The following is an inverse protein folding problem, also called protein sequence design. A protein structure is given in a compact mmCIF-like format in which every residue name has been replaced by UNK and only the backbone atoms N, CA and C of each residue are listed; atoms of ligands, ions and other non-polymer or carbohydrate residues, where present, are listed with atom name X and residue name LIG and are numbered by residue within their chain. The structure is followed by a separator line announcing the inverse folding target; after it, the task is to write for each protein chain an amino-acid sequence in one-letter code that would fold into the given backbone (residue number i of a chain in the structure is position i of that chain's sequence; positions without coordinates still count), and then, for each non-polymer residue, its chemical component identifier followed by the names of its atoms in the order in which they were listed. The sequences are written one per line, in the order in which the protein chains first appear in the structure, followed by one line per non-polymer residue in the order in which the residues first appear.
data_IF_679180878346
#
_entry.id   IF_679180878346
#
_cell.length_a   1.000
_cell.length_b   1.000
_cell.length_c   1.000
_cell.angle_alpha   90.00
_cell.angle_beta   90.00
_cell.angle_gamma   90.00
#
_symmetry.space_group_name_H-M   'P 1'
#
loop_
_entity.id
_entity.type
_entity.pdbx_description
1 polymer ?
#
# COMPACT_ATOMS: atom_id res chain seq x y z
N UNK A 1 10.89 52.05 0.15
CA UNK A 1 10.55 51.49 1.05
C UNK A 1 10.37 49.99 -0.07
N UNK A 2 10.95 49.02 0.36
CA UNK A 2 11.50 47.56 -0.76
C UNK A 2 12.13 46.85 -0.67
N UNK A 3 12.92 46.67 0.81
CA UNK A 3 13.99 46.48 0.96
C UNK A 3 13.23 44.89 2.19
N UNK A 4 12.67 44.72 2.90
CA UNK A 4 12.15 43.91 3.78
C UNK A 4 11.59 43.00 2.83
N UNK A 5 10.75 43.39 1.67
CA UNK A 5 10.29 41.87 1.75
C UNK A 5 10.97 41.33 0.50
N UNK A 6 11.92 41.72 -0.01
CA UNK A 6 12.75 40.30 -1.10
C UNK A 6 13.66 39.74 -0.01
N UNK A 7 14.20 40.58 0.82
CA UNK A 7 14.83 39.70 2.28
C UNK A 7 14.25 38.33 2.58
N UNK A 8 12.81 39.11 3.10
CA UNK A 8 12.18 37.73 3.62
C UNK A 8 11.20 36.37 2.57
N UNK A 9 11.24 37.06 1.34
CA UNK A 9 10.57 36.44 0.16
C UNK A 9 12.25 34.94 0.14
N UNK A 10 13.15 35.58 -0.10
CA UNK A 10 14.68 35.29 -0.26
C UNK A 10 14.51 34.14 0.77
N UNK A 11 14.63 34.14 2.28
CA UNK A 11 14.66 33.27 3.30
C UNK A 11 13.85 31.95 3.73
N UNK A 12 12.27 32.70 3.00
CA UNK A 12 11.29 31.41 2.85
C UNK A 12 11.66 30.43 1.44
N UNK A 13 12.12 31.50 0.26
CA UNK A 13 12.53 29.82 -0.54
C UNK A 13 14.13 29.35 0.12
N UNK A 14 14.25 29.33 0.71
CA UNK A 14 15.82 29.11 1.05
C UNK A 14 15.25 27.65 2.19
N UNK A 15 14.06 28.12 2.86
CA UNK A 15 13.93 27.02 4.00
C UNK A 15 12.94 26.16 3.09
N UNK A 16 12.35 26.41 2.24
CA UNK A 16 11.50 25.51 1.41
C UNK A 16 12.33 24.69 0.70
N UNK A 17 13.23 25.07 0.16
CA UNK A 17 14.11 24.42 -0.38
C UNK A 17 15.20 23.58 0.77
N UNK A 18 15.53 23.68 1.40
CA UNK A 18 16.51 22.72 2.27
C UNK A 18 14.92 21.79 3.08
N UNK A 19 13.72 22.17 2.97
CA UNK A 19 12.91 21.05 3.57
C UNK A 19 12.43 20.40 2.53
N UNK A 20 12.18 20.48 1.48
CA UNK A 20 12.30 19.37 0.06
C UNK A 20 13.54 18.96 0.04
N UNK A 21 14.76 19.19 -0.13
CA UNK A 21 15.80 18.77 0.28
C UNK A 21 16.55 17.74 1.06
N UNK A 22 15.63 17.82 2.53
CA UNK A 22 15.65 16.57 3.55
C UNK A 22 14.79 15.91 3.31
N UNK A 23 14.02 16.08 2.88
CA UNK A 23 12.36 15.08 2.73
C UNK A 23 12.96 14.18 1.63
N UNK A 24 13.38 14.93 0.23
CA UNK A 24 13.71 13.67 -0.80
C UNK A 24 14.94 12.61 -0.84
N UNK A 25 15.82 13.67 0.54
CA UNK A 25 17.47 12.81 0.34
C UNK A 25 17.22 11.69 1.31
N UNK A 26 16.14 11.99 2.55
CA UNK A 26 16.24 11.15 3.78
C UNK A 26 15.22 10.48 4.10
N UNK A 27 14.22 11.36 3.83
CA UNK A 27 12.79 10.69 4.41
C UNK A 27 12.24 9.98 3.19
N UNK A 28 12.25 10.08 1.87
CA UNK A 28 11.39 9.28 0.93
C UNK A 28 12.44 7.65 1.12
N UNK A 29 13.47 8.15 1.27
CA UNK A 29 14.52 6.61 0.86
C UNK A 29 13.71 5.85 1.97
N UNK A 30 14.02 6.37 3.34
CA UNK A 30 13.44 5.54 4.51
C UNK A 30 12.16 5.09 4.23
N UNK A 31 10.96 5.90 4.07
CA UNK A 31 9.39 5.15 4.11
C UNK A 31 9.61 4.56 3.11
N UNK A 32 10.00 4.52 1.81
CA UNK A 32 10.09 4.07 0.16
C UNK A 32 10.46 2.72 0.60
N UNK A 33 11.32 1.77 0.89
CA UNK A 33 11.78 0.69 1.59
C UNK A 33 11.20 0.38 3.14
N UNK A 34 10.31 1.29 3.99
CA UNK A 34 10.17 0.50 5.72
C UNK A 34 9.94 -1.07 5.29
N UNK A 35 10.81 -1.27 6.09
CA UNK A 35 10.81 -2.58 6.52
C UNK A 35 11.46 -3.66 5.44
N UNK A 36 11.20 -3.14 4.55
CA UNK A 36 12.16 -3.91 3.46
C UNK A 36 13.39 -4.29 3.32
N UNK A 37 14.20 -5.21 2.92
CA UNK A 37 15.34 -5.38 2.62
C UNK A 37 15.72 -5.08 1.41
N UNK A 38 17.21 -4.83 0.93
CA UNK A 38 17.48 -4.32 -0.36
C UNK A 38 17.57 -5.38 -1.43
N UNK A 39 17.88 -6.98 -0.64
CA UNK A 39 17.15 -7.70 -1.87
C UNK A 39 15.50 -8.74 -2.13
N UNK A 40 14.58 -8.07 -1.05
CA UNK A 40 13.39 -7.34 -1.13
C UNK A 40 12.92 -6.78 -2.37
N UNK A 41 13.55 -5.42 -2.54
CA UNK A 41 13.47 -4.19 -2.93
C UNK A 41 14.03 -4.63 -4.69
N UNK A 42 15.58 -5.24 -4.93
CA UNK A 42 15.74 -6.13 -5.96
C UNK A 42 15.19 -6.70 -6.56
N UNK A 43 14.39 -8.10 -6.04
CA UNK A 43 13.91 -8.82 -6.73
C UNK A 43 12.47 -8.63 -7.44
N UNK A 44 12.37 -9.01 -8.63
CA UNK A 44 11.36 -9.21 -9.11
C UNK A 44 10.53 -9.68 -8.67
N UNK A 45 8.83 -9.24 -8.65
CA UNK A 45 7.67 -9.31 -8.12
C UNK A 45 6.70 -9.61 -9.39
N UNK A 46 5.68 -10.59 -9.37
CA UNK A 46 3.99 -10.50 -9.98
C UNK A 46 3.73 -9.35 -9.84
N UNK A 47 3.48 -8.51 -11.32
CA UNK A 47 2.72 -7.46 -11.43
C UNK A 47 3.58 -5.82 -11.34
N UNK A 48 5.27 -6.38 -11.27
CA UNK A 48 6.14 -5.42 -12.02
C UNK A 48 6.11 -4.95 -13.39
N UNK A 49 5.73 -5.64 -13.96
CA UNK A 49 5.59 -5.31 -15.45
C UNK A 49 4.53 -4.99 -16.12
N UNK A 50 4.01 -4.76 -15.11
CA UNK A 50 2.09 -4.09 -15.81
C UNK A 50 2.75 -2.63 -16.04
N UNK A 51 3.12 -1.94 -15.41
CA UNK A 51 4.20 -0.28 -15.39
C UNK A 51 4.75 -0.33 -16.17
N UNK A 52 4.77 -0.32 -17.56
CA UNK A 52 5.71 -0.36 -18.34
C UNK A 52 6.92 0.88 -17.85
N UNK A 53 6.68 1.67 -17.55
CA UNK A 53 7.84 2.79 -16.66
C UNK A 53 7.08 3.54 -15.63
N UNK A 54 7.09 2.50 -14.69
CA UNK A 54 7.13 2.94 -13.15
C UNK A 54 7.74 4.15 -12.86
N UNK A 55 7.07 5.56 -12.80
CA UNK A 55 7.80 6.76 -12.02
C UNK A 55 8.22 6.41 -10.72
N UNK A 56 7.41 5.87 -10.08
CA UNK A 56 7.88 5.55 -8.25
C UNK A 56 7.46 3.97 -8.12
N UNK A 57 8.29 3.48 -7.63
CA UNK A 57 8.22 2.42 -6.86
C UNK A 57 8.69 2.33 -5.32
N UNK A 58 7.69 1.35 -4.72
CA UNK A 58 8.02 1.53 -3.50
C UNK A 58 7.75 0.07 -2.73
N UNK A 59 8.50 -0.59 -1.93
CA UNK A 59 8.38 -2.20 -1.05
C UNK A 59 8.58 -1.73 0.09
N UNK A 60 7.60 -2.60 0.87
CA UNK A 60 7.52 -2.20 2.46
C UNK A 60 7.45 -4.05 2.72
N UNK A 61 7.48 -4.24 3.92
CA UNK A 61 7.83 -5.17 4.69
C UNK A 61 7.28 -5.37 6.00
N UNK A 62 6.62 -6.62 6.57
CA UNK A 62 7.05 -6.71 7.81
C UNK A 62 6.65 -8.11 7.96
N UNK A 63 7.23 -8.82 9.36
CA UNK A 63 7.30 -10.36 9.47
C UNK A 63 6.12 -10.46 10.60
N UNK A 64 5.32 -11.26 10.51
CA UNK A 64 4.37 -11.69 10.89
C UNK A 64 4.35 -12.83 11.61
N UNK A 65 4.11 -12.69 13.02
CA UNK A 65 3.94 -14.32 13.49
C UNK A 65 2.40 -15.04 13.64
N UNK A 66 2.24 -15.60 12.36
CA UNK A 66 1.01 -16.58 11.96
C UNK A 66 1.63 -17.01 10.72
N UNK A 67 0.95 -17.98 10.36
CA UNK A 67 1.18 -19.08 8.92
C UNK A 67 0.46 -18.00 7.92
N UNK A 68 1.30 -18.48 6.93
CA UNK A 68 0.58 -17.72 5.34
C UNK A 68 -0.89 -17.45 5.45
N UNK A 69 -1.36 -19.06 4.98
CA UNK A 69 -3.38 -18.93 5.28
C UNK A 69 -3.50 -17.81 6.00
N UNK A 70 -3.25 -17.76 7.31
CA UNK A 70 -3.92 -16.75 8.45
C UNK A 70 -3.71 -15.39 7.73
N UNK A 71 -2.22 -14.81 7.48
CA UNK A 71 -2.11 -13.85 7.21
C UNK A 71 -3.10 -13.57 5.38
N UNK A 72 -2.94 -14.27 4.73
CA UNK A 72 -4.03 -14.43 3.49
C UNK A 72 -5.52 -14.08 3.45
N UNK A 73 -5.79 -14.97 4.84
CA UNK A 73 -7.69 -14.65 5.19
C UNK A 73 -7.64 -13.11 5.64
N UNK A 74 -6.54 -12.63 6.08
CA UNK A 74 -6.76 -11.09 6.24
C UNK A 74 -6.59 -10.22 4.99
N UNK A 75 -5.82 -10.62 4.10
CA UNK A 75 -5.33 -10.05 2.73
C UNK A 75 -6.59 -9.51 1.80
N UNK A 76 -7.06 -10.97 2.18
CA UNK A 76 -8.64 -11.57 0.98
C UNK A 76 -9.83 -10.29 1.50
N UNK A 77 -9.97 -10.30 2.63
CA UNK A 77 -10.82 -9.11 3.45
C UNK A 77 -10.46 -8.13 3.39
N UNK A 78 -9.49 -7.38 2.42
CA UNK A 78 -9.20 -5.86 2.51
C UNK A 78 -10.51 -5.78 0.83
N UNK A 79 -11.28 -4.75 2.02
CA UNK A 79 -12.40 -4.02 1.07
C UNK A 79 -13.83 -4.63 1.63
N UNK A 80 -14.13 -5.46 2.59
CA UNK A 80 -14.96 -5.73 3.01
C UNK A 80 -14.99 -5.36 4.90
N UNK A 81 -14.02 -4.98 5.44
CA UNK A 81 -13.51 -4.29 6.69
C UNK A 81 -12.85 -2.51 6.20
N UNK A 82 -13.42 -1.54 6.35
CA UNK A 82 -13.14 -0.25 6.90
C UNK A 82 -11.73 -0.61 7.92
N UNK A 83 -10.62 -0.50 7.42
CA UNK A 83 -9.67 -1.04 8.99
C UNK A 83 -9.81 0.21 9.85
N UNK A 84 -10.36 -0.45 10.58
CA UNK A 84 -10.33 -0.94 12.03
C UNK A 84 -8.77 -1.09 12.31
N UNK A 85 -8.29 -0.22 12.39
CA UNK A 85 -6.97 -0.14 13.51
C UNK A 85 -7.98 1.01 14.97
N UNK A 86 -7.97 -0.40 16.15
CA UNK A 86 -8.26 0.07 17.10
C UNK A 86 -8.32 1.65 17.61
N UNK A 87 -9.09 2.27 17.19
CA UNK A 87 -9.20 3.79 17.63
C UNK A 87 -9.01 4.38 16.22
N UNK A 88 -10.42 4.14 14.69
CA UNK A 88 -9.93 5.07 13.76
C UNK A 88 -10.57 6.18 14.22
N UNK A 89 -10.02 7.22 13.56
CA UNK A 89 -10.13 8.87 13.93
C UNK A 89 -10.86 9.44 12.34
N UNK A 90 -11.58 10.33 12.40
CA UNK A 90 -11.81 10.84 11.41
C UNK A 90 -10.32 11.50 10.31
N UNK A 91 -9.41 11.20 10.85
CA UNK A 91 -8.36 11.59 9.77
C UNK A 91 -8.08 10.47 9.18
N UNK A 92 -8.60 9.05 9.15
CA UNK A 92 -8.32 7.95 8.76
C UNK A 92 -9.23 7.93 7.28
N UNK A 93 -10.43 8.27 7.63
CA UNK A 93 -11.30 8.63 6.92
C UNK A 93 -11.21 10.00 5.76
N UNK A 94 -10.84 10.91 6.03
CA UNK A 94 -9.81 11.86 5.70
C UNK A 94 -8.72 11.14 4.24
N UNK A 95 -7.64 10.43 4.88
CA UNK A 95 -6.65 9.73 4.45
C UNK A 95 -7.06 8.57 3.15
N UNK A 96 -8.61 8.15 2.85
CA UNK A 96 -8.51 7.30 2.01
C UNK A 96 -8.35 6.39 2.01
N UNK A 97 -8.33 5.97 3.50
CA UNK A 97 -8.01 4.33 3.99
C UNK A 97 -9.20 3.23 3.78
N UNK A 98 -10.01 3.59 3.23
CA UNK A 98 -11.45 2.34 2.96
C UNK A 98 -11.08 1.86 1.92
N UNK A 99 -10.94 0.85 2.14
CA UNK A 99 -11.11 0.02 0.56
C UNK A 99 -12.79 -0.37 0.65
N UNK A 100 -13.01 -0.64 -0.53
CA UNK A 100 -14.29 -0.64 -0.65
C UNK A 100 -14.38 -1.98 -1.72
N UNK A 101 -15.12 -3.16 -1.78
CA UNK A 101 -15.49 -3.79 -3.21
C UNK A 101 -16.24 -3.40 -3.40
N UNK A 102 -16.86 -3.49 -5.01
CA UNK A 102 -17.99 -2.83 -5.76
C UNK A 102 -18.35 -4.09 -6.88
N UNK A 103 -17.70 -4.70 -6.76
CA UNK A 103 -18.04 -6.32 -8.44
C UNK A 103 -17.52 -7.45 -7.73
N UNK A 104 -18.27 -7.77 -6.77
CA UNK A 104 -17.97 -8.90 -6.38
C UNK A 104 -18.07 -10.38 -7.59
N UNK A 105 -17.41 -11.17 -8.00
CA UNK A 105 -17.51 -12.15 -8.88
C UNK A 105 -17.46 -13.46 -8.15
N UNK A 106 -17.05 -13.80 -6.97
CA UNK A 106 -16.63 -14.72 -6.06
C UNK A 106 -17.68 -15.20 -5.27
N UNK A 107 -17.95 -16.79 -5.21
CA UNK A 107 -18.69 -16.93 -3.78
C UNK A 107 -18.74 -16.46 -2.37
N UNK A 108 -19.25 -16.76 -2.12
CA UNK A 108 -18.69 -16.75 -0.43
C UNK A 108 -18.13 -15.13 0.09
N UNK A 109 -17.99 -14.49 -0.84
CA UNK A 109 -17.16 -13.23 -0.17
C UNK A 109 -15.70 -13.28 -0.42
N UNK A 110 -15.30 -14.31 -1.01
CA UNK A 110 -13.89 -14.52 -1.88
C UNK A 110 -13.55 -13.69 -2.50
N UNK A 111 -11.82 -13.16 -2.54
CA UNK A 111 -11.95 -12.30 -3.84
C UNK A 111 -11.68 -12.85 -5.05
N UNK A 112 -11.80 -12.72 -6.31
CA UNK A 112 -11.73 -13.43 -6.94
C UNK A 112 -11.57 -12.35 -8.66
N UNK A 113 -10.18 -13.03 -9.55
CA UNK A 113 -9.76 -12.53 -10.95
C UNK A 113 -11.44 -11.36 -11.25
N UNK A 114 -10.37 -9.89 -11.19
CA UNK A 114 -11.17 -8.92 -11.89
C UNK A 114 -12.21 -8.30 -10.69
N UNK A 115 -12.36 -8.48 -9.82
CA UNK A 115 -12.85 -7.75 -8.32
C UNK A 115 -12.22 -6.88 -8.25
N UNK A 116 -13.43 -5.34 -8.34
CA UNK A 116 -12.85 -4.18 -7.90
C UNK A 116 -12.52 -3.85 -6.57
N UNK A 117 -11.78 -2.99 -6.25
CA UNK A 117 -11.12 -2.21 -5.16
C UNK A 117 -10.89 -1.27 -5.20
N UNK A 118 -11.96 -0.32 -4.67
CA UNK A 118 -12.23 0.96 -4.58
C UNK A 118 -11.13 1.52 -3.00
N UNK A 119 -10.16 2.71 -3.69
CA UNK A 119 -9.82 2.95 -2.21
C UNK A 119 -10.09 4.62 -2.36
N UNK A 120 -10.35 4.51 -0.89
CA UNK A 120 -11.25 5.87 -0.41
C UNK A 120 -12.98 5.94 -0.30
N UNK A 121 -13.81 7.10 0.00
CA UNK A 121 -14.63 7.31 -0.34
C UNK A 121 -14.76 7.44 -2.25
N UNK A 122 -15.69 6.82 -2.75
CA UNK A 122 -15.94 7.34 -4.23
C UNK A 122 -15.73 8.44 -4.51
N UNK A 123 -16.07 9.76 -3.85
CA UNK A 123 -15.74 11.38 -4.30
C UNK A 123 -14.63 11.58 -4.03
N UNK A 124 -13.75 10.58 -3.83
CA UNK A 124 -12.06 10.87 -3.68
C UNK A 124 -11.16 10.91 -4.92
N UNK A 125 -11.75 10.55 -5.91
CA UNK A 125 -10.80 10.90 -7.44
C UNK A 125 -9.74 9.50 -7.39
N UNK A 126 -9.80 8.89 -6.45
CA UNK A 126 -8.65 7.82 -6.80
C UNK A 126 -9.31 6.63 -7.22
N UNK A 127 -7.97 6.26 -8.00
CA UNK A 127 -8.22 5.06 -8.87
C UNK A 127 -8.96 3.20 -8.29
N UNK A 128 -9.52 3.60 -9.55
CA UNK A 128 -10.40 1.75 -8.86
C UNK A 128 -9.14 0.54 -9.53
N UNK A 129 -9.29 -0.19 -8.17
CA UNK A 129 -7.97 -1.38 -8.48
C UNK A 129 -9.16 -2.71 -8.84
N UNK A 130 -8.20 -3.47 -9.84
CA UNK A 130 -8.88 -4.50 -10.28
C UNK A 130 -8.06 -5.54 -9.64
N UNK A 131 -8.52 -7.15 -8.93
CA UNK A 131 -7.65 -8.23 -9.20
C UNK A 131 -7.24 -8.43 -10.34
N UNK A 132 -5.73 -8.40 -10.63
CA UNK A 132 -4.97 -9.04 -11.68
C UNK A 132 -4.17 -10.66 -11.65
N UNK A 133 -3.82 -10.86 -10.19
CA UNK A 133 -3.77 -11.88 -10.14
C UNK A 133 -3.67 -12.35 -8.69
N UNK A 134 -4.15 -13.60 -8.61
CA UNK A 134 -4.63 -14.10 -7.15
C UNK A 134 -3.66 -15.64 -7.05
N UNK A 135 -3.00 -15.81 -6.41
CA UNK A 135 -2.33 -17.49 -6.00
C UNK A 135 -2.44 -17.18 -4.46
N UNK A 136 -3.76 -17.94 -3.79
CA UNK A 136 -3.93 -18.09 -2.54
C UNK A 136 -2.98 -18.26 -1.82
N UNK A 137 -2.30 -17.69 -0.63
CA UNK A 137 -1.11 -17.62 0.15
C UNK A 137 -0.08 -17.34 -0.10
N UNK A 138 -0.20 -16.58 -1.28
CA UNK A 138 1.65 -16.60 -2.19
C UNK A 138 1.21 -15.18 -2.19
N UNK A 139 0.14 -14.78 -3.17
CA UNK A 139 0.13 -13.48 -4.05
C UNK A 139 -0.94 -13.07 -4.54
N UNK A 140 -0.88 -11.63 -4.07
CA UNK A 140 -1.97 -10.95 -4.45
C UNK A 140 -1.85 -9.57 -5.46
N UNK A 141 -1.93 -9.59 -6.28
CA UNK A 141 -1.85 -8.63 -7.25
C UNK A 141 -3.01 -7.43 -8.14
N UNK A 142 -3.11 -6.39 -7.62
CA UNK A 142 -4.14 -5.35 -7.78
C UNK A 142 -3.54 -4.17 -8.57
N UNK A 143 -4.11 -3.75 -9.94
CA UNK A 143 -3.68 -3.38 -10.63
C UNK A 143 -4.75 -2.03 -11.66
N UNK A 144 -4.36 -1.09 -11.95
CA UNK A 144 -5.52 -0.38 -12.38
C UNK A 144 -6.18 -0.50 -13.96
N UNK A 145 -6.80 -0.54 -14.52
CA UNK A 145 -7.02 -0.98 -16.13
C UNK A 145 -6.13 -0.81 -17.15
N UNK A 146 -5.81 -1.97 -17.78
CA UNK A 146 -4.53 -1.82 -19.05
C UNK A 146 -3.62 -2.60 -18.40
N UNK A 147 -3.65 -3.61 -17.14
CA UNK A 147 -2.31 -4.77 -16.74
C UNK A 147 -2.48 -5.60 -17.73
N UNK A 148 -2.84 -5.92 -18.97
CA UNK A 148 -3.20 -6.71 -20.02
C UNK A 148 -1.89 -6.79 -21.34
N UNK A 149 -2.25 -5.31 -21.41
CA UNK A 149 -1.15 -4.56 -21.92
C UNK A 149 0.05 -3.71 -21.62
N UNK A 150 0.48 -3.92 -20.38
CA UNK A 150 1.55 -3.37 -20.07
C UNK A 150 1.08 -1.44 -19.57
N UNK A 151 0.13 -1.04 -19.50
CA UNK A 151 -0.22 -0.10 -19.58
C UNK A 151 -0.34 0.57 -18.29
N UNK A 152 -1.18 -0.17 -17.92
CA UNK A 152 -1.12 -0.29 -16.02
C UNK A 152 -0.52 1.47 -15.61
N UNK A 153 -1.60 2.14 -15.31
CA UNK A 153 -1.24 3.46 -14.45
C UNK A 153 -0.42 3.35 -12.93
N UNK A 154 -0.81 2.25 -12.46
CA UNK A 154 -0.60 1.88 -10.78
C UNK A 154 -0.60 0.45 -10.52
N UNK A 155 0.02 0.17 -9.76
CA UNK A 155 -0.03 -1.43 -9.16
C UNK A 155 0.21 -1.71 -7.59
N UNK A 156 -0.16 -2.47 -7.46
CA UNK A 156 -0.03 -2.62 -5.59
C UNK A 156 -0.26 -4.31 -5.79
N UNK A 157 1.08 -4.88 -5.33
CA UNK A 157 1.25 -6.51 -4.97
C UNK A 157 1.77 -6.48 -3.74
N UNK A 158 0.90 -7.74 -3.52
CA UNK A 158 1.11 -8.26 -1.76
C UNK A 158 1.60 -9.70 -1.56
N UNK A 159 3.00 -9.53 -1.63
CA UNK A 159 3.71 -11.26 -1.57
C UNK A 159 3.86 -11.59 -0.09
N UNK A 160 3.46 -12.85 0.07
CA UNK A 160 3.76 -13.23 1.42
C UNK A 160 5.24 -14.51 1.23
N UNK A 161 5.95 -14.50 2.18
CA UNK A 161 7.25 -15.42 2.12
C UNK A 161 7.28 -16.28 3.30
N UNK A 162 7.07 -17.77 3.94
CA UNK A 162 7.23 -18.04 4.75
C UNK A 162 8.64 -18.07 4.96
N UNK A 163 8.94 -17.16 6.35
CA UNK A 163 10.21 -17.05 7.34
C UNK A 163 10.73 -18.30 8.03
N UNK A 164 9.71 -18.71 8.63
CA UNK A 164 9.70 -20.08 9.63
C UNK A 164 8.50 -20.88 10.06
N UNK A 165 8.36 -21.62 10.94
CA UNK A 165 7.55 -22.41 11.57
C UNK A 165 6.61 -20.79 11.99
N UNK A 166 5.58 -20.74 11.53
CA UNK A 166 4.41 -20.41 12.28
C UNK A 166 4.41 -18.17 11.75
N UNK A 167 5.45 -18.32 11.01
CA UNK A 167 6.44 -16.68 10.62
C UNK A 167 5.97 -16.58 9.25
N UNK A 168 5.99 -15.53 8.78
CA UNK A 168 4.96 -14.84 7.39
C UNK A 168 6.14 -13.46 7.06
N UNK A 169 6.64 -13.37 6.10
CA UNK A 169 7.30 -11.88 5.72
C UNK A 169 6.26 -11.56 4.78
N UNK A 170 5.13 -10.52 4.83
CA UNK A 170 4.34 -9.40 3.94
C UNK A 170 5.17 -8.52 3.38
N UNK A 171 5.16 -8.97 1.80
CA UNK A 171 5.97 -7.62 1.60
C UNK A 171 5.08 -7.16 0.34
N UNK A 172 4.82 -5.82 0.55
CA UNK A 172 3.84 -4.52 -0.35
C UNK A 172 4.90 -4.28 -1.34
N UNK A 173 4.21 -3.79 -2.76
CA UNK A 173 5.04 -2.98 -3.38
C UNK A 173 4.01 -2.67 -4.21
N UNK A 174 4.46 -1.30 -4.51
CA UNK A 174 3.62 0.05 -5.14
C UNK A 174 4.40 0.27 -6.46
N UNK A 175 3.65 0.77 -7.57
CA UNK A 175 4.49 1.07 -8.65
C UNK A 175 3.52 2.26 -9.24
N UNK A 176 4.32 3.10 -9.67
CA UNK A 176 3.36 4.08 -10.17
C UNK A 176 3.74 4.81 -11.63
N UNK A 177 3.06 5.36 -12.38
CA UNK A 177 3.29 6.19 -13.49
C UNK A 177 2.66 7.42 -13.37
N UNK A 178 3.69 8.44 -13.73
CA UNK A 178 3.15 9.76 -13.37
C UNK A 178 3.61 10.59 -14.83
N UNK A 179 2.41 10.97 -15.70
CA UNK A 179 2.80 11.01 -17.38
C UNK A 179 3.22 12.56 -17.19
N UNK A 180 3.14 13.65 -16.13
CA UNK A 180 4.06 15.19 -16.05
C UNK A 180 4.91 14.97 -15.20
N UNK A 181 5.82 15.86 -14.91
CA UNK A 181 6.88 16.30 -13.89
C UNK A 181 6.29 16.97 -12.65
N UNK A 182 4.98 17.67 -13.12
CA UNK A 182 3.95 18.24 -12.23
C UNK A 182 3.78 16.96 -11.35
N UNK A 183 3.34 16.49 -11.68
CA UNK A 183 1.92 14.99 -11.43
C UNK A 183 3.22 14.03 -10.66
N UNK A 184 4.94 14.05 -10.81
CA UNK A 184 5.58 13.37 -10.43
C UNK A 184 5.92 13.72 -8.87
N UNK A 185 6.10 15.34 -8.96
CA UNK A 185 6.53 16.07 -7.54
C UNK A 185 5.31 16.26 -6.67
N UNK A 186 4.40 16.59 -7.21
CA UNK A 186 2.89 15.89 -6.40
C UNK A 186 3.08 14.46 -5.40
N UNK A 187 3.18 13.71 -6.52
CA UNK A 187 3.50 12.31 -6.05
C UNK A 187 4.23 12.01 -5.22
N UNK A 188 5.97 12.15 -5.05
CA UNK A 188 6.57 12.47 -4.49
C UNK A 188 6.56 12.79 -3.01
N UNK A 189 5.88 14.64 -3.26
CA UNK A 189 5.83 14.93 -1.73
C UNK A 189 5.05 15.17 -1.21
N UNK A 190 3.48 14.48 -1.61
CA UNK A 190 1.72 13.92 -1.30
C UNK A 190 1.39 12.95 -1.10
N UNK A 191 1.71 12.06 -2.22
CA UNK A 191 0.99 10.76 -2.51
C UNK A 191 2.06 9.84 -1.84
N UNK A 192 3.10 10.00 -2.04
CA UNK A 192 4.07 8.91 -1.65
C UNK A 192 3.86 9.10 0.13
N UNK A 193 4.38 10.13 0.69
CA UNK A 193 3.41 10.16 2.02
C UNK A 193 2.52 9.47 2.74
N UNK A 194 1.18 10.27 2.05
CA UNK A 194 0.09 9.59 1.97
C UNK A 194 0.15 8.05 1.85
N UNK A 195 0.22 7.43 0.63
CA UNK A 195 0.23 6.22 0.56
C UNK A 195 1.28 5.41 1.95
N UNK A 196 2.19 5.76 2.21
CA UNK A 196 2.99 5.47 3.44
C UNK A 196 1.93 5.12 4.21
N UNK A 197 1.83 6.07 4.98
CA UNK A 197 0.49 6.12 5.71
C UNK A 197 -0.54 5.05 5.80
N UNK A 198 -0.93 5.07 4.64
CA UNK A 198 -2.03 4.07 4.57
C UNK A 198 -1.19 2.12 4.48
N UNK A 199 -0.51 2.31 3.73
CA UNK A 199 0.20 0.95 3.79
C UNK A 199 0.64 0.21 5.29
N UNK A 200 1.46 1.30 5.89
CA UNK A 200 1.66 1.42 7.04
C UNK A 200 0.61 0.54 7.79
N UNK A 201 -0.56 1.47 7.94
CA UNK A 201 -1.45 0.98 9.05
C UNK A 201 -1.95 -0.59 8.51
N UNK A 202 -2.03 -0.36 7.39
CA UNK A 202 -2.72 -1.31 6.21
C UNK A 202 -1.78 -2.90 6.92
N UNK A 203 -0.30 -2.80 7.08
CA UNK A 203 0.47 -3.73 7.29
C UNK A 203 0.29 -4.20 8.92
N UNK A 204 0.22 -3.18 9.79
CA UNK A 204 0.19 -3.18 10.94
C UNK A 204 -1.17 -4.24 11.58
N UNK A 205 -2.24 -3.67 11.30
CA UNK A 205 -3.63 -3.72 11.35
C UNK A 205 -3.74 -5.46 10.88
N UNK A 206 -3.17 -6.24 9.73
CA UNK A 206 -2.97 -7.66 9.24
C UNK A 206 -2.00 -7.99 10.13
N UNK A 207 -0.83 -7.74 10.57
CA UNK A 207 -0.21 -7.91 11.75
C UNK A 207 -0.72 -8.31 12.84
N UNK A 208 -1.55 -7.42 13.40
CA UNK A 208 -2.13 -7.61 14.69
C UNK A 208 -3.69 -8.70 14.40
N UNK A 209 -4.09 -8.56 13.94
CA UNK A 209 -5.44 -9.92 13.57
C UNK A 209 -5.02 -10.44 13.10
N UNK A 210 -4.17 -11.15 12.47
CA UNK A 210 -3.28 -12.58 11.90
C UNK A 210 -2.83 -12.96 13.55
N UNK A 211 -1.88 -12.12 14.15
CA UNK A 211 -1.26 -12.80 15.21
C UNK A 211 -2.37 -13.31 16.29
N UNK A 212 -3.23 -12.49 16.85
CA UNK A 212 -4.27 -12.34 17.48
C UNK A 212 -5.15 -13.66 17.30
N UNK A 213 -5.62 -13.94 15.99
CA UNK A 213 -5.93 -15.15 15.54
C UNK A 213 -5.26 -16.40 15.82
N UNK A 214 -3.87 -16.42 15.85
CA UNK A 214 -3.15 -17.51 16.52
C UNK A 214 -3.30 -17.87 17.94
N UNK A 215 -3.55 -16.95 18.76
CA UNK A 215 -3.09 -16.67 20.32
C UNK A 215 -4.77 -17.44 20.80
N UNK A 216 -5.64 -17.00 19.92
CA UNK A 216 -7.09 -17.45 20.41
C UNK A 216 -6.98 -18.49 20.37
N UNK A 217 -6.95 -19.79 21.46
CA UNK A 217 -7.06 -21.21 21.15
C UNK A 217 -8.16 -21.69 20.31
N UNK A 218 -7.74 -22.48 19.74
CA UNK A 218 -9.15 -23.14 19.26
C UNK A 218 -9.91 -24.03 19.55
N UNK A 219 -10.71 -23.27 21.06
CA UNK A 219 -11.14 -24.25 22.14
C UNK A 219 -12.76 -24.38 22.04
N UNK A 220 -13.12 -25.77 21.88
CA UNK A 220 -14.12 -26.47 22.01
C UNK A 220 -15.38 -26.52 21.08
N UNK A 221 -14.74 -26.82 20.10
CA UNK A 221 -16.70 -27.84 19.95
C UNK A 221 -16.72 -28.76 20.46
N UNK A 222 -17.15 -29.19 21.30
CA UNK A 222 -17.70 -30.15 21.88
C UNK A 222 -19.15 -30.74 21.40
N UNK A 223 -19.17 -31.69 20.48
CA UNK A 223 -20.21 -32.64 20.19
C UNK A 223 -21.61 -31.91 20.82
#
# INVERSE_FOLDING_TARGET
MGIGTKRTAKTLGLAGAAAAGTYLLALRPWHSRWGATDDETGTPLPGDDFVADATSSTTRAITIAAPPLAVWARIIQLGHETYDSVGATRFDEWLGLSVRRQNPHGADGQLSLGDELRLGPAVSGLPVFSVAVIDPGRTLVLSTPGWETRSSAATWTFALRRVGPGATRLIIRFQSQSRTVRERVRNRLVGEPLQFARERALLKGVRERAERAQSVPRGGRRS
#
